data_IF_741818537270
#
_entry.id   IF_741818537270
#
_cell.length_a   1.000
_cell.length_b   1.000
_cell.length_c   1.000
_cell.angle_alpha   90.00
_cell.angle_beta   90.00
_cell.angle_gamma   90.00
#
_symmetry.space_group_name_H-M   'P 1'
#
loop_
_entity.id
_entity.type
_entity.pdbx_description
1 polymer ?
#
# COMPACT_ATOMS: atom_id res chain seq x y z
N UNK A 1 22.50 1.68 10.89
CA UNK A 1 23.48 1.35 11.48
C UNK A 1 24.46 0.41 10.31
N UNK A 2 25.70 0.44 10.53
CA UNK A 2 26.23 -0.69 9.55
C UNK A 2 26.68 -2.05 10.32
N UNK A 3 26.95 -3.08 9.41
CA UNK A 3 26.85 -4.34 9.90
C UNK A 3 27.68 -5.28 11.03
N UNK A 4 28.64 -3.91 11.23
CA UNK A 4 29.93 -4.12 12.12
C UNK A 4 29.12 -3.24 13.55
N UNK A 5 28.23 -2.66 13.65
CA UNK A 5 28.28 -1.34 14.70
C UNK A 5 26.83 -2.56 14.98
N UNK A 6 26.01 -2.76 14.32
CA UNK A 6 24.85 -3.89 14.39
C UNK A 6 25.58 -5.09 15.23
N UNK A 7 26.21 -5.81 15.14
CA UNK A 7 26.91 -7.21 15.66
C UNK A 7 27.43 -7.02 16.98
N UNK A 8 28.08 -5.51 17.85
CA UNK A 8 28.37 -5.43 18.71
C UNK A 8 27.30 -4.74 19.61
N UNK A 9 26.51 -4.16 18.88
CA UNK A 9 25.02 -3.98 20.24
C UNK A 9 24.34 -4.96 20.09
N UNK A 10 24.41 -6.00 19.63
CA UNK A 10 23.51 -7.04 19.32
C UNK A 10 24.01 -8.07 20.61
N UNK A 11 25.81 -7.93 20.63
CA UNK A 11 26.10 -8.66 21.74
C UNK A 11 25.84 -7.91 23.13
N UNK A 12 25.59 -6.77 22.96
CA UNK A 12 25.41 -6.21 24.18
C UNK A 12 23.64 -6.19 24.46
N UNK A 13 23.27 -6.17 23.83
CA UNK A 13 21.48 -7.03 24.12
C UNK A 13 21.15 -8.23 24.07
N UNK A 14 21.72 -8.82 23.82
CA UNK A 14 21.92 -9.85 24.41
C UNK A 14 22.16 -10.34 25.94
N UNK A 15 23.25 -9.85 26.77
CA UNK A 15 23.60 -9.78 27.80
C UNK A 15 22.32 -8.72 29.13
N UNK A 16 21.96 -7.84 28.32
CA UNK A 16 20.97 -6.81 28.54
C UNK A 16 19.98 -7.95 29.17
N UNK A 17 19.08 -8.52 27.75
CA UNK A 17 18.63 -9.94 27.62
C UNK A 17 18.94 -10.69 28.74
N UNK A 18 19.64 -11.24 29.16
CA UNK A 18 19.97 -12.09 30.44
C UNK A 18 19.66 -11.47 31.52
N UNK A 19 19.99 -10.17 31.52
CA UNK A 19 20.03 -9.32 33.10
C UNK A 19 21.18 -9.13 33.89
N UNK A 20 22.00 -9.14 32.75
CA UNK A 20 23.57 -8.77 32.77
C UNK A 20 23.89 -7.52 33.18
N UNK A 21 24.00 -7.16 34.08
CA UNK A 21 24.73 -5.14 33.99
C UNK A 21 25.97 -4.97 32.64
N UNK A 22 25.52 -3.96 32.12
CA UNK A 22 26.91 -3.33 31.08
C UNK A 22 27.57 -2.40 32.40
N UNK A 23 28.86 -2.29 31.75
CA UNK A 23 29.30 -0.98 32.29
C UNK A 23 29.16 0.30 31.63
N UNK A 24 29.48 1.70 32.41
CA UNK A 24 29.12 3.03 31.87
C UNK A 24 29.41 2.73 30.00
N UNK A 25 30.32 2.56 29.73
CA UNK A 25 30.72 2.47 28.29
C UNK A 25 30.08 1.52 27.14
N UNK A 26 30.14 0.62 27.61
CA UNK A 26 28.81 -0.52 27.27
C UNK A 26 27.32 0.21 26.73
N UNK A 27 26.96 0.29 28.23
CA UNK A 27 25.47 1.10 28.14
C UNK A 27 25.32 2.49 27.69
N UNK A 28 26.31 3.31 27.69
CA UNK A 28 26.24 4.34 26.45
C UNK A 28 26.34 3.81 25.25
N UNK A 29 26.97 3.00 24.53
CA UNK A 29 27.12 2.58 23.09
C UNK A 29 25.57 1.77 23.06
N UNK A 30 24.95 1.05 24.00
CA UNK A 30 23.96 0.59 23.96
C UNK A 30 23.04 1.26 23.04
N UNK A 31 22.47 2.20 24.43
CA UNK A 31 21.59 3.13 24.18
C UNK A 31 21.75 4.30 23.09
N UNK A 32 22.70 4.53 22.18
CA UNK A 32 23.04 5.11 21.30
C UNK A 32 22.23 3.93 20.17
N UNK A 33 22.71 2.60 19.96
CA UNK A 33 22.33 1.38 18.86
C UNK A 33 21.10 1.69 19.18
N UNK A 34 20.02 1.56 20.47
CA UNK A 34 18.72 1.75 20.36
C UNK A 34 18.15 2.56 19.76
N UNK A 35 18.49 3.82 19.94
CA UNK A 35 17.85 5.03 19.43
C UNK A 35 18.35 5.32 18.20
N UNK A 36 19.21 4.43 17.45
CA UNK A 36 19.29 4.46 15.89
C UNK A 36 18.53 3.35 15.31
N UNK A 37 18.08 2.16 15.96
CA UNK A 37 17.48 1.08 15.79
C UNK A 37 15.78 1.63 15.82
N UNK A 38 15.54 2.42 16.53
CA UNK A 38 14.28 2.84 17.17
C UNK A 38 13.91 4.34 15.65
N UNK A 39 14.79 5.06 15.83
CA UNK A 39 14.95 5.43 14.33
C UNK A 39 14.57 5.41 13.23
N UNK A 40 15.17 4.12 12.71
CA UNK A 40 15.00 2.98 11.84
C UNK A 40 13.21 2.61 11.41
N UNK A 41 13.47 1.94 12.61
CA UNK A 41 11.96 1.33 12.67
C UNK A 41 10.76 2.44 12.15
N UNK A 42 10.68 3.73 13.12
CA UNK A 42 9.63 4.38 12.84
C UNK A 42 10.34 5.05 11.12
N UNK A 43 11.27 5.50 10.53
CA UNK A 43 11.52 6.04 8.72
C UNK A 43 10.85 5.11 8.30
N UNK A 44 11.40 3.25 8.73
CA UNK A 44 10.44 2.29 7.72
C UNK A 44 8.98 2.64 7.70
N UNK A 45 8.51 2.85 9.08
CA UNK A 45 6.88 2.87 8.99
C UNK A 45 6.70 3.79 8.38
N UNK A 46 7.00 5.43 8.34
CA UNK A 46 6.48 6.33 7.58
C UNK A 46 6.70 6.12 6.22
N UNK A 47 8.00 5.67 5.78
CA UNK A 47 7.92 5.58 4.26
C UNK A 47 7.09 3.96 3.95
N UNK A 48 7.06 3.05 4.59
CA UNK A 48 5.95 2.01 4.07
C UNK A 48 4.42 2.64 4.10
N UNK A 49 4.07 3.32 5.43
CA UNK A 49 2.68 3.81 5.60
C UNK A 49 2.32 4.95 4.20
N UNK A 50 3.78 5.50 3.76
CA UNK A 50 3.07 6.62 2.59
C UNK A 50 3.30 6.18 1.78
N UNK A 51 4.01 5.26 0.92
CA UNK A 51 3.96 4.66 -0.28
C UNK A 51 2.67 3.42 -0.66
N UNK A 52 2.36 2.60 0.73
CA UNK A 52 1.03 2.00 0.56
C UNK A 52 -0.13 3.00 0.52
N UNK A 53 -0.33 4.59 1.44
CA UNK A 53 -1.31 5.32 0.79
C UNK A 53 -1.48 5.60 -0.25
N UNK A 54 0.14 6.33 -0.67
CA UNK A 54 0.10 6.29 -3.10
C UNK A 54 -0.13 5.03 -3.43
N UNK A 55 0.02 4.28 -3.45
CA UNK A 55 -0.51 3.22 -3.74
C UNK A 55 -2.21 2.59 -4.01
N UNK A 56 -2.52 2.99 -2.85
CA UNK A 56 -4.54 2.85 -2.27
C UNK A 56 -4.73 4.32 -3.31
N UNK A 57 -4.45 5.50 -3.53
CA UNK A 57 -5.00 6.50 -4.37
C UNK A 57 -4.66 5.86 -5.72
N UNK A 58 -3.96 5.48 -6.04
CA UNK A 58 -3.39 5.37 -7.72
C UNK A 58 -4.84 4.00 -8.18
N UNK A 59 -4.72 3.21 -7.41
CA UNK A 59 -5.85 1.82 -7.54
C UNK A 59 -7.71 2.69 -7.40
N UNK A 60 -7.69 3.54 -6.12
CA UNK A 60 -8.99 4.39 -6.35
C UNK A 60 -9.21 4.79 -7.61
N UNK A 61 -8.21 5.78 -7.66
CA UNK A 61 -8.21 6.33 -9.26
C UNK A 61 -8.35 5.65 -10.67
N UNK A 62 -7.81 4.46 -10.45
CA UNK A 62 -8.05 3.21 -11.60
C UNK A 62 -9.36 2.84 -11.71
N UNK A 63 -10.12 2.88 -10.36
CA UNK A 63 -11.00 1.92 -10.28
C UNK A 63 -12.33 3.19 -10.53
N UNK A 64 -12.22 4.27 -10.51
CA UNK A 64 -13.18 5.19 -10.69
C UNK A 64 -13.50 5.79 -11.91
N UNK A 65 -12.16 5.11 -12.94
CA UNK A 65 -11.90 5.62 -14.14
C UNK A 65 -12.39 4.25 -15.01
N UNK A 66 -12.21 2.99 -14.58
CA UNK A 66 -12.72 1.57 -15.21
C UNK A 66 -14.54 1.62 -14.59
N UNK A 67 -14.77 2.08 -13.64
CA UNK A 67 -16.49 2.64 -13.45
C UNK A 67 -17.04 3.21 -14.55
N UNK A 68 -16.16 4.46 -14.51
CA UNK A 68 -16.95 5.39 -15.58
C UNK A 68 -16.72 4.52 -17.19
N UNK A 69 -15.69 3.79 -17.53
CA UNK A 69 -15.85 3.54 -18.77
C UNK A 69 -16.79 2.18 -18.43
N UNK A 70 -17.34 1.65 -17.54
CA UNK A 70 -18.18 0.93 -17.36
C UNK A 70 -19.78 1.11 -17.55
N UNK A 71 -19.75 2.37 -16.99
CA UNK A 71 -20.92 3.21 -17.18
C UNK A 71 -21.40 3.52 -18.67
N UNK A 72 -20.35 3.99 -19.28
CA UNK A 72 -20.49 4.44 -20.92
C UNK A 72 -20.84 3.23 -21.62
N UNK A 73 -19.97 2.15 -21.43
CA UNK A 73 -20.36 0.90 -22.21
C UNK A 73 -21.63 0.15 -22.08
N UNK A 74 -22.22 0.16 -20.71
CA UNK A 74 -23.55 -0.56 -20.48
C UNK A 74 -24.72 0.87 -21.58
N UNK A 75 -24.81 2.24 -21.24
CA UNK A 75 -24.94 3.14 -21.98
C UNK A 75 -25.32 2.77 -23.73
N UNK A 76 -24.35 2.38 -24.15
CA UNK A 76 -23.79 2.05 -25.32
C UNK A 76 -24.68 0.86 -26.12
N UNK A 77 -24.76 -0.12 -25.13
CA UNK A 77 -25.30 -1.32 -25.23
C UNK A 77 -26.80 -1.56 -25.20
N UNK A 78 -27.15 -0.76 -24.40
CA UNK A 78 -28.56 -0.13 -24.00
C UNK A 78 -29.11 0.80 -25.30
N UNK A 79 -28.34 1.57 -26.01
CA UNK A 79 -29.19 2.39 -26.87
C UNK A 79 -28.79 1.49 -28.32
N UNK A 80 -27.74 0.66 -28.60
CA UNK A 80 -27.61 -0.25 -29.84
C UNK A 80 -28.71 -1.50 -29.46
N UNK A 81 -29.21 -2.12 -28.47
CA UNK A 81 -30.05 -2.84 -28.40
C UNK A 81 -31.38 -2.14 -28.51
N UNK A 82 -31.65 -0.51 -28.00
CA UNK A 82 -33.31 -0.37 -28.35
C UNK A 82 -33.14 -0.11 -30.25
N UNK A 83 -31.88 0.62 -30.64
CA UNK A 83 -31.93 0.60 -31.93
C UNK A 83 -32.11 -0.80 -32.56
N UNK A 84 -31.47 -1.77 -32.36
CA UNK A 84 -32.18 -3.15 -33.07
C UNK A 84 -33.22 -3.41 -32.92
N UNK A 85 -33.95 -3.52 -31.52
CA UNK A 85 -35.26 -3.79 -31.70
C UNK A 85 -36.39 -2.69 -32.07
N UNK A 86 -36.28 -2.18 -32.28
CA UNK A 86 -37.06 -0.85 -33.36
C UNK A 86 -36.32 -1.21 -34.39
N UNK A 87 -35.48 -1.11 -35.39
CA UNK A 87 -35.02 -1.77 -36.38
C UNK A 87 -36.23 -3.52 -36.79
N UNK A 88 -35.82 -4.20 -35.74
CA UNK A 88 -36.41 -5.53 -35.53
C UNK A 88 -38.23 -5.15 -35.31
N UNK A 89 -38.45 -4.22 -35.10
CA UNK A 89 -40.64 -4.23 -35.25
C UNK A 89 -40.88 -3.63 -37.05
N UNK A 90 -39.75 -2.99 -37.24
CA UNK A 90 -39.86 -1.91 -38.44
C UNK A 90 -39.94 -2.91 -39.56
N UNK A 91 -39.04 -4.41 -39.69
CA UNK A 91 -39.55 -5.13 -40.17
C UNK A 91 -40.21 -6.08 -40.63
N UNK A 92 -40.51 -6.69 -39.22
CA UNK A 92 -42.12 -7.24 -38.85
C UNK A 92 -42.82 -6.68 -38.70
N UNK A 93 -43.47 -5.10 -39.32
CA UNK A 93 -44.03 -4.50 -39.83
C UNK A 93 -45.11 -4.56 -38.98
N UNK A 94 -44.63 -4.52 -36.96
CA UNK A 94 -45.69 -4.63 -36.18
C UNK A 94 -45.64 -3.08 -35.46
N UNK A 95 -45.82 -1.84 -36.57
CA UNK A 95 -45.94 -0.95 -36.03
C UNK A 95 -47.41 0.07 -35.93
N UNK A 96 -47.49 -0.35 -34.49
CA UNK A 96 -48.60 -0.36 -33.99
C UNK A 96 -48.55 0.79 -32.67
#
# INVERSE_FOLDING_TARGET
MDRTTYQQWWQLHLRVARGESLGPDEQASYDVGCRELEREEQLLETTEAKESREQLAALEAEHAALETQRQQLDAEIAELESRLRDQTRQYLGVEG
#
